data_IF_560104582377
#
_entry.id   IF_560104582377
#
_cell.length_a   1.000
_cell.length_b   1.000
_cell.length_c   1.000
_cell.angle_alpha   90.00
_cell.angle_beta   90.00
_cell.angle_gamma   90.00
#
_symmetry.space_group_name_H-M   'P 1'
#
loop_
_entity.id
_entity.type
_entity.pdbx_description
1 polymer ?
#
# COMPACT_ATOMS: atom_id res chain seq x y z
N UNK A 1 -6.68 -20.77 -4.55
CA UNK A 1 -6.21 -20.55 -3.22
C UNK A 1 -6.69 -19.10 -2.59
N UNK A 2 -6.54 -17.97 -3.49
CA UNK A 2 -6.99 -16.73 -3.88
C UNK A 2 -8.50 -16.55 -3.15
N UNK A 3 -9.29 -17.23 -3.56
CA UNK A 3 -10.85 -17.31 -3.10
C UNK A 3 -11.49 -17.46 -2.10
N UNK A 4 -10.76 -18.13 -1.13
CA UNK A 4 -11.16 -18.72 0.08
C UNK A 4 -10.33 -17.78 1.12
N UNK A 5 -9.17 -16.62 0.95
CA UNK A 5 -8.50 -15.89 1.30
C UNK A 5 -9.63 -14.88 1.37
N UNK A 6 -10.29 -14.11 0.16
CA UNK A 6 -11.78 -13.49 -0.03
C UNK A 6 -13.09 -13.33 0.96
N UNK A 7 -13.03 -14.68 1.28
CA UNK A 7 -14.41 -15.01 2.03
C UNK A 7 -13.82 -14.80 3.40
N UNK A 8 -12.49 -15.28 3.63
CA UNK A 8 -12.06 -14.80 4.73
C UNK A 8 -11.83 -13.25 5.28
N UNK A 9 -11.83 -12.57 4.45
CA UNK A 9 -11.69 -10.80 4.43
C UNK A 9 -13.28 -10.11 4.81
N UNK A 10 -14.12 -10.39 3.56
CA UNK A 10 -15.41 -9.68 3.98
C UNK A 10 -15.83 -10.38 5.35
N UNK A 11 -15.63 -11.26 6.59
CA UNK A 11 -16.31 -11.27 7.20
C UNK A 11 -14.95 -10.34 8.63
N UNK A 12 -14.32 -9.29 8.26
CA UNK A 12 -13.82 -9.23 9.56
C UNK A 12 -14.58 -7.67 10.17
N UNK A 13 -15.82 -7.89 10.07
CA UNK A 13 -16.93 -7.40 11.12
C UNK A 13 -16.78 -8.11 12.19
N UNK A 14 -16.50 -7.11 13.05
CA UNK A 14 -16.72 -7.49 14.75
C UNK A 14 -17.21 -9.41 15.15
N UNK A 15 -17.65 -9.71 14.53
CA UNK A 15 -17.35 -11.65 14.99
C UNK A 15 -15.94 -12.09 14.84
N UNK A 16 -15.07 -11.96 14.04
CA UNK A 16 -13.78 -12.42 13.42
C UNK A 16 -12.56 -12.13 14.16
N UNK A 17 -12.76 -11.30 14.40
CA UNK A 17 -11.55 -10.60 15.62
C UNK A 17 -11.43 -11.73 16.73
N UNK A 18 -12.64 -12.53 16.98
CA UNK A 18 -12.70 -13.99 17.67
C UNK A 18 -11.58 -14.90 17.34
N UNK A 19 -11.49 -15.03 15.52
CA UNK A 19 -10.39 -15.73 15.16
C UNK A 19 -9.40 -15.44 15.34
N UNK A 20 -9.04 -14.48 15.55
CA UNK A 20 -7.44 -13.87 15.77
C UNK A 20 -6.93 -13.82 16.86
N UNK A 21 -8.10 -14.41 18.23
CA UNK A 21 -7.82 -14.28 19.30
C UNK A 21 -7.82 -16.01 19.60
N UNK A 22 -8.42 -16.46 18.99
CA UNK A 22 -8.44 -17.72 19.11
C UNK A 22 -6.67 -18.51 18.06
N UNK A 23 -6.21 -17.69 17.39
CA UNK A 23 -5.04 -18.39 16.68
C UNK A 23 -3.89 -18.49 16.97
N UNK A 24 -4.01 -16.96 17.43
CA UNK A 24 -2.49 -16.30 18.07
C UNK A 24 -2.48 -15.91 19.49
N UNK A 25 -3.76 -16.71 20.16
CA UNK A 25 -3.60 -16.41 21.60
C UNK A 25 -3.37 -14.92 22.39
N UNK A 26 -3.88 -13.83 21.50
CA UNK A 26 -4.02 -12.71 21.98
C UNK A 26 -4.46 -12.35 23.43
N UNK A 27 -3.64 -11.91 24.08
CA UNK A 27 -4.24 -11.75 25.58
C UNK A 27 -4.72 -9.89 25.77
N UNK A 28 -3.88 -9.52 25.02
CA UNK A 28 -4.46 -8.04 24.74
C UNK A 28 -5.50 -7.19 23.77
N UNK A 29 -6.58 -7.65 24.12
CA UNK A 29 -7.60 -7.59 22.86
C UNK A 29 -7.67 -6.05 22.42
N UNK A 30 -8.04 -5.36 23.45
CA UNK A 30 -7.98 -3.84 23.54
C UNK A 30 -6.88 -3.25 22.56
N UNK A 31 -5.64 -3.61 23.25
CA UNK A 31 -3.93 -3.00 22.53
C UNK A 31 -4.19 -3.34 21.03
N UNK A 32 -4.76 -4.83 20.64
CA UNK A 32 -4.47 -5.20 19.02
C UNK A 32 -5.41 -4.44 18.45
N UNK A 33 -6.64 -4.25 18.72
CA UNK A 33 -7.86 -3.33 17.90
C UNK A 33 -7.22 -2.16 17.60
N UNK A 34 -6.38 -1.24 18.89
CA UNK A 34 -6.19 0.20 18.19
C UNK A 34 -4.71 -0.15 17.59
N UNK A 35 -4.12 -0.71 17.65
CA UNK A 35 -2.87 -1.33 16.56
C UNK A 35 -3.53 -1.39 14.68
N UNK A 36 -4.26 -2.30 15.08
CA UNK A 36 -4.93 -2.79 13.71
C UNK A 36 -5.48 -1.32 13.32
N UNK A 37 -6.52 -0.96 13.95
CA UNK A 37 -7.23 0.69 13.82
C UNK A 37 -6.16 1.80 12.81
N UNK A 38 -4.97 1.67 14.16
CA UNK A 38 -3.20 2.47 13.43
C UNK A 38 -2.62 2.45 11.92
N UNK A 39 -2.86 0.49 12.08
CA UNK A 39 -2.56 0.37 10.84
C UNK A 39 -3.29 0.56 9.55
N UNK A 40 -4.47 0.28 9.65
CA UNK A 40 -5.59 0.82 8.63
C UNK A 40 -5.20 1.97 8.04
N UNK A 41 -5.61 2.87 9.10
CA UNK A 41 -5.61 4.36 9.12
C UNK A 41 -4.07 5.01 8.00
N UNK A 42 -3.27 4.01 8.01
CA UNK A 42 -2.15 4.46 7.47
C UNK A 42 -1.62 3.91 6.53
N UNK A 43 -2.55 3.13 5.61
CA UNK A 43 -2.02 2.45 4.59
C UNK A 43 -1.58 3.87 3.73
N UNK A 44 -0.81 2.84 2.82
CA UNK A 44 0.27 3.17 1.32
C UNK A 44 1.26 4.58 2.26
N UNK A 45 1.16 4.72 3.37
CA UNK A 45 2.04 5.74 4.06
C UNK A 45 3.71 4.55 4.66
N UNK A 46 4.62 5.98 4.40
CA UNK A 46 5.79 5.42 5.30
C UNK A 46 5.50 4.59 6.96
N UNK A 47 5.78 3.46 6.94
CA UNK A 47 5.66 2.71 8.40
C UNK A 47 6.93 2.49 8.96
N UNK A 48 6.77 2.15 10.66
CA UNK A 48 7.85 1.60 11.34
C UNK A 48 7.14 1.28 12.38
N UNK A 49 7.64 0.41 12.51
CA UNK A 49 6.80 -0.78 14.21
C UNK A 49 7.20 0.62 15.70
N UNK A 50 8.28 1.30 15.26
CA UNK A 50 8.42 2.64 16.19
C UNK A 50 7.27 3.78 16.56
N UNK A 51 7.06 4.03 14.87
CA UNK A 51 5.62 4.92 15.05
C UNK A 51 4.18 4.78 15.55
N UNK A 52 4.37 3.12 15.08
CA UNK A 52 3.14 2.63 15.60
C UNK A 52 3.06 2.35 17.38
N UNK A 53 4.47 2.15 18.45
CA UNK A 53 4.54 2.03 19.35
C UNK A 53 4.38 3.16 20.23
N UNK A 54 5.14 4.39 19.51
CA UNK A 54 4.86 5.94 20.24
C UNK A 54 3.40 6.52 20.11
N UNK A 55 2.98 6.37 18.77
CA UNK A 55 0.99 6.11 19.30
C UNK A 55 0.48 5.57 20.33
N UNK A 56 0.89 4.39 20.32
CA UNK A 56 -0.01 3.37 21.88
C UNK A 56 0.89 4.09 22.52
N UNK A 57 1.93 4.29 23.11
CA UNK A 57 1.83 5.04 24.11
C UNK A 57 1.07 6.15 24.61
N UNK A 58 1.17 7.61 23.88
CA UNK A 58 0.42 8.55 23.71
C UNK A 58 -0.97 8.63 23.77
N UNK A 59 -1.68 7.15 23.26
CA UNK A 59 -2.64 7.05 23.82
C UNK A 59 -3.29 6.64 24.85
N UNK A 60 -1.73 6.69 25.88
CA UNK A 60 -2.23 6.03 27.52
C UNK A 60 -1.54 4.30 27.39
N UNK A 61 -1.72 3.45 26.19
CA UNK A 61 -1.27 2.15 26.70
C UNK A 61 0.07 1.75 26.88
N UNK A 62 0.25 0.89 27.88
CA UNK A 62 1.57 0.28 27.68
C UNK A 62 1.89 -0.72 26.85
N UNK A 63 3.13 -1.34 26.35
CA UNK A 63 3.06 -2.19 25.75
C UNK A 63 4.64 -2.36 25.21
N UNK A 64 5.18 -3.25 24.81
CA UNK A 64 6.94 -3.40 24.72
C UNK A 64 6.82 -3.34 23.40
N UNK A 65 7.46 -2.61 22.18
CA UNK A 65 7.64 -2.59 20.81
C UNK A 65 7.85 -4.15 20.34
N UNK A 66 8.40 -5.37 21.04
CA UNK A 66 8.59 -6.47 20.60
C UNK A 66 6.38 -7.14 20.13
N UNK A 67 5.97 -6.10 21.46
CA UNK A 67 4.36 -6.97 21.22
C UNK A 67 3.63 -5.98 20.18
N UNK A 68 3.89 -4.91 19.55
CA UNK A 68 3.61 -3.88 18.35
C UNK A 68 4.10 -4.85 17.09
N UNK A 69 5.32 -5.57 16.99
CA UNK A 69 6.49 -5.82 16.24
C UNK A 69 5.51 -7.51 15.42
N UNK A 70 5.12 -8.04 16.59
CA UNK A 70 4.41 -9.31 16.76
C UNK A 70 2.86 -9.20 16.62
N UNK A 71 1.86 -8.00 16.64
CA UNK A 71 0.93 -8.16 16.28
C UNK A 71 0.76 -7.38 14.79
N UNK A 72 1.80 -6.89 14.28
CA UNK A 72 1.79 -7.08 12.60
C UNK A 72 1.93 -8.02 12.49
N UNK A 73 3.34 -8.53 12.42
CA UNK A 73 3.58 -10.12 11.87
C UNK A 73 2.11 -10.98 11.87
N UNK A 74 1.14 -10.76 12.57
CA UNK A 74 -0.09 -11.63 12.74
C UNK A 74 -0.94 -11.22 11.67
N UNK A 75 -1.07 -9.13 11.33
CA UNK A 75 -2.08 -8.95 10.15
C UNK A 75 -1.37 -9.50 9.00
N UNK A 76 -0.03 -9.32 8.64
CA UNK A 76 1.04 -9.93 7.83
C UNK A 76 -0.05 -11.44 7.29
N UNK A 77 0.39 -12.22 8.25
CA UNK A 77 0.67 -13.88 8.37
C UNK A 77 -0.78 -14.14 7.93
N UNK A 78 -1.86 -13.09 8.32
CA UNK A 78 -3.50 -13.70 8.10
C UNK A 78 -3.67 -12.97 6.95
N UNK A 79 -2.78 -12.03 6.09
CA UNK A 79 -2.91 -11.77 4.57
C UNK A 79 -4.17 -10.31 4.73
N UNK A 80 -4.30 -9.28 5.89
CA UNK A 80 -4.50 -8.49 6.28
C UNK A 80 -4.60 -7.09 5.45
N UNK A 81 -2.97 -6.95 5.62
CA UNK A 81 -1.89 -6.15 4.86
C UNK A 81 -0.78 -6.63 4.34
N UNK A 82 -0.25 -6.01 3.89
CA UNK A 82 1.28 -6.63 2.66
C UNK A 82 2.27 -5.72 3.23
N UNK A 83 3.54 -5.58 3.72
CA UNK A 83 4.88 -4.53 3.57
C UNK A 83 5.29 -4.81 2.43
N UNK A 84 5.43 -3.93 1.88
CA UNK A 84 6.14 -3.53 0.37
C UNK A 84 7.44 -2.64 1.18
N UNK A 85 8.97 -3.13 0.36
CA UNK A 85 9.92 -2.32 1.07
C UNK A 85 10.36 -1.56 -0.69
N UNK A 86 11.21 -0.56 -0.53
CA UNK A 86 12.52 0.03 -1.20
C UNK A 86 13.02 -0.85 -2.03
N UNK A 87 13.03 -0.85 -3.22
CA UNK A 87 13.98 -1.37 -4.14
C UNK A 87 15.60 -1.33 -3.77
N UNK A 88 16.42 -2.16 -3.78
CA UNK A 88 17.68 -1.68 -3.82
C UNK A 88 18.56 -3.02 -4.07
N UNK A 89 19.32 -2.27 -5.16
CA UNK A 89 20.43 -3.55 -6.11
C UNK A 89 21.52 -3.82 -4.76
N UNK A 90 21.46 -3.17 -3.41
CA UNK A 90 22.69 -3.04 -2.23
C UNK A 90 21.74 -4.47 -1.21
N UNK A 91 21.66 -5.36 -0.74
CA UNK A 91 21.08 -6.16 0.12
C UNK A 91 20.74 -5.42 1.09
N UNK A 92 21.96 -4.70 1.78
CA UNK A 92 22.02 -4.06 3.40
C UNK A 92 20.87 -2.98 3.52
N UNK A 93 21.12 -2.25 1.93
CA UNK A 93 19.97 -0.83 2.22
C UNK A 93 18.70 -1.01 1.81
N UNK A 94 18.61 -2.43 1.46
CA UNK A 94 17.06 -3.14 1.05
C UNK A 94 16.56 -3.13 2.49
N UNK A 95 17.33 -3.91 3.55
CA UNK A 95 17.23 -4.10 5.18
C UNK A 95 16.84 -2.95 6.08
N UNK A 96 17.42 -1.64 5.74
CA UNK A 96 17.18 -1.03 6.65
C UNK A 96 15.97 0.27 6.00
N UNK A 97 15.74 0.17 5.14
CA UNK A 97 15.06 1.36 4.29
C UNK A 97 12.81 1.04 4.90
N UNK A 98 12.64 2.22 5.45
CA UNK A 98 11.33 1.58 5.88
C UNK A 98 10.14 1.43 4.55
N UNK A 99 9.33 0.69 4.71
CA UNK A 99 8.28 -0.15 4.05
C UNK A 99 7.32 1.14 4.22
N UNK A 100 6.15 0.47 2.91
CA UNK A 100 4.75 0.93 3.00
C UNK A 100 3.69 -0.03 3.72
N UNK A 101 2.79 -0.03 3.88
CA UNK A 101 2.38 -1.02 4.57
C UNK A 101 0.88 -1.04 3.30
N UNK A 102 -0.21 -1.39 3.10
CA UNK A 102 -0.84 -1.68 2.14
C UNK A 102 -2.35 -2.85 2.34
N UNK A 103 -3.58 -2.22 3.04
CA UNK A 103 -4.14 -3.05 3.27
C UNK A 103 -4.69 -3.85 1.93
N UNK A 104 -4.68 -5.41 1.95
CA UNK A 104 -5.58 -6.32 0.92
C UNK A 104 -7.09 -6.50 1.16
N UNK A 105 -7.64 -5.18 1.33
CA UNK A 105 -9.26 -4.43 1.74
C UNK A 105 -9.69 -3.12 1.76
N UNK A 106 -9.06 -2.35 0.83
CA UNK A 106 -9.25 -1.19 1.24
C UNK A 106 -10.58 -0.74 1.98
N UNK A 107 -11.71 -1.66 1.65
CA UNK A 107 -13.04 -1.61 1.94
C UNK A 107 -13.24 -1.50 3.70
N UNK A 108 -12.25 -1.84 4.42
CA UNK A 108 -11.97 -1.95 5.67
C UNK A 108 -11.96 -0.10 6.00
N UNK A 109 -11.21 0.22 5.21
CA UNK A 109 -10.84 1.91 5.60
C UNK A 109 -12.18 2.62 5.58
N UNK A 110 -13.12 2.29 4.63
CA UNK A 110 -13.99 3.38 4.47
C UNK A 110 -15.20 2.78 5.84
N UNK A 111 -15.09 1.83 6.32
CA UNK A 111 -16.19 1.10 7.47
C UNK A 111 -15.45 2.19 8.17
N UNK A 112 -14.25 2.00 9.00
CA UNK A 112 -13.52 2.78 9.93
C UNK A 112 -13.09 4.21 9.86
N UNK A 113 -12.58 4.68 8.95
CA UNK A 113 -13.52 6.13 8.66
C UNK A 113 -14.34 6.98 9.40
N UNK A 114 -13.88 7.45 10.47
CA UNK A 114 -15.01 9.06 10.71
C UNK A 114 -15.75 9.67 9.49
N UNK A 115 -16.23 9.74 9.40
CA UNK A 115 -17.21 10.14 7.48
C UNK A 115 -16.39 11.38 7.25
N UNK A 116 -15.49 11.90 8.17
CA UNK A 116 -14.82 13.40 7.54
C UNK A 116 -13.00 13.08 6.94
N UNK A 117 -12.53 11.63 6.92
CA UNK A 117 -10.69 11.62 6.83
C UNK A 117 -11.17 10.09 5.93
N UNK A 118 -11.34 10.34 4.54
CA UNK A 118 -11.52 9.04 3.93
C UNK A 118 -10.56 9.92 2.87
N UNK A 119 -9.01 8.96 2.82
CA UNK A 119 -8.14 9.68 2.74
C UNK A 119 -8.23 8.98 0.95
N UNK A 120 -8.52 9.67 -0.20
CA UNK A 120 -8.78 8.95 -1.33
C UNK A 120 -7.47 8.86 -2.15
N UNK A 121 -6.27 9.64 -2.03
CA UNK A 121 -5.47 9.36 -2.89
C UNK A 121 -4.38 8.23 -2.13
N UNK A 122 -4.55 7.79 -1.12
CA UNK A 122 -3.64 7.04 -0.49
C UNK A 122 -4.68 5.49 -0.70
N UNK A 123 -6.39 5.49 0.05
CA UNK A 123 -6.87 4.47 -0.80
C UNK A 123 -6.10 3.95 -2.39
N UNK A 124 -6.84 5.29 -3.14
CA UNK A 124 -6.36 5.11 -5.06
C UNK A 124 -4.89 4.04 -5.10
N UNK A 125 -3.98 5.17 -4.52
CA UNK A 125 -2.71 3.86 -4.50
C UNK A 125 -2.68 2.75 -3.86
N UNK A 126 -3.13 1.79 -3.07
CA UNK A 126 -3.70 0.91 -2.74
C UNK A 126 -4.24 -0.17 -3.43
N UNK A 127 -5.26 0.58 -4.12
CA UNK A 127 -6.62 -0.62 -4.84
C UNK A 127 -5.23 -0.67 -6.10
N UNK A 128 -4.62 0.19 -6.45
CA UNK A 128 -3.40 0.16 -7.59
C UNK A 128 -2.59 -0.87 -7.58
N UNK A 129 -1.91 -0.96 -6.23
CA UNK A 129 -1.67 -1.87 -5.67
C UNK A 129 -1.89 -3.47 -5.25
N UNK A 130 -3.15 -3.36 -4.87
CA UNK A 130 -4.19 -4.64 -5.16
C UNK A 130 -3.74 -5.18 -6.54
N UNK A 131 -4.47 -4.35 -7.50
CA UNK A 131 -4.67 -4.67 -9.04
C UNK A 131 -3.63 -5.50 -9.45
N UNK A 132 -2.31 -4.52 -9.24
CA UNK A 132 -0.88 -5.32 -9.52
C UNK A 132 -0.60 -6.59 -8.73
N UNK A 133 -0.58 -7.03 -7.52
CA UNK A 133 -0.18 -8.03 -7.01
C UNK A 133 -1.22 -9.05 -8.38
N UNK A 134 -2.78 -8.45 -7.80
CA UNK A 134 -3.43 -9.60 -8.83
C UNK A 134 -3.09 -9.79 -9.85
N UNK A 135 -2.41 -9.22 -10.81
CA UNK A 135 -2.12 -9.28 -12.21
C UNK A 135 -0.67 -9.88 -12.20
N UNK A 136 -0.15 -10.46 -11.02
CA UNK A 136 1.08 -11.03 -10.78
C UNK A 136 2.71 -10.07 -11.10
N UNK A 137 2.32 -9.35 -10.69
CA UNK A 137 3.50 -8.18 -10.30
C UNK A 137 4.04 -8.55 -9.59
N UNK A 138 6.08 -8.17 -9.07
CA UNK A 138 6.32 -8.35 -7.99
C UNK A 138 6.66 -6.96 -7.90
N UNK A 139 5.66 -6.08 -6.80
CA UNK A 139 5.57 -4.79 -6.41
C UNK A 139 6.46 -4.02 -5.33
N UNK A 140 7.79 -3.61 -5.55
CA UNK A 140 8.58 -2.72 -4.52
C UNK A 140 8.29 -1.29 -4.50
N UNK A 141 8.55 -0.47 -3.95
CA UNK A 141 9.03 1.20 -3.71
C UNK A 141 9.90 1.33 -4.80
N UNK A 142 10.31 2.33 -5.55
CA UNK A 142 11.53 2.82 -6.23
C UNK A 142 11.51 4.40 -5.80
N UNK A 143 12.69 4.87 -5.79
CA UNK A 143 13.64 6.03 -5.24
C UNK A 143 14.96 6.41 -5.74
N UNK A 144 14.87 7.45 -7.03
CA UNK A 144 15.99 7.51 -7.48
C UNK A 144 16.27 9.39 -7.12
N UNK A 145 17.27 9.05 -6.08
CA UNK A 145 17.90 10.80 -5.73
C UNK A 145 17.04 11.49 -5.27
N UNK A 146 16.25 10.76 -4.46
CA UNK A 146 15.32 11.81 -3.75
C UNK A 146 13.58 11.74 -4.45
N UNK A 147 13.60 11.71 -5.40
CA UNK A 147 12.57 11.43 -6.26
C UNK A 147 11.77 9.82 -5.79
N UNK A 148 10.62 9.55 -5.43
CA UNK A 148 9.72 8.40 -4.60
C UNK A 148 9.10 8.25 -6.38
N UNK A 149 9.04 6.79 -6.66
CA UNK A 149 7.77 6.48 -7.27
C UNK A 149 7.08 5.72 -7.08
N UNK A 150 5.69 5.50 -6.77
CA UNK A 150 5.33 4.67 -5.83
C UNK A 150 5.07 3.62 -6.25
N UNK A 151 5.34 2.72 -7.54
CA UNK A 151 5.50 1.14 -7.64
C UNK A 151 7.01 0.68 -8.83
N UNK A 152 7.80 -0.12 -8.55
CA UNK A 152 8.66 -0.41 -9.82
C UNK A 152 7.86 -1.91 -9.45
N UNK A 153 7.68 -2.67 -10.80
CA UNK A 153 6.62 -3.19 -10.80
C UNK A 153 7.35 -4.53 -12.01
N UNK A 154 7.63 -5.65 -11.13
CA UNK A 154 8.47 -6.72 -12.01
C UNK A 154 7.47 -7.88 -12.34
N UNK A 155 7.35 -8.28 -13.45
CA UNK A 155 6.75 -9.61 -14.29
C UNK A 155 7.54 -10.20 -14.74
N UNK A 156 7.95 -11.43 -14.74
CA UNK A 156 8.58 -11.96 -15.84
C UNK A 156 9.86 -11.14 -16.45
N UNK A 157 10.61 -10.98 -17.14
CA UNK A 157 11.36 -10.11 -17.04
C UNK A 157 11.46 -8.63 -18.02
N UNK A 158 10.22 -8.18 -17.72
CA UNK A 158 9.48 -7.00 -17.69
C UNK A 158 9.75 -6.37 -16.14
N UNK A 159 9.88 -4.63 -16.44
CA UNK A 159 10.10 -3.93 -15.24
C UNK A 159 9.49 -2.48 -15.90
N UNK A 160 8.29 -2.36 -15.35
CA UNK A 160 7.52 -1.08 -15.22
C UNK A 160 7.64 -0.26 -14.25
N UNK A 161 7.22 1.06 -14.42
CA UNK A 161 7.53 1.91 -13.35
C UNK A 161 5.77 2.66 -13.42
N UNK A 162 5.77 2.84 -12.07
CA UNK A 162 3.75 3.08 -12.13
C UNK A 162 4.09 4.01 -11.33
N UNK A 163 3.09 5.40 -11.09
CA UNK A 163 2.85 6.76 -10.40
C UNK A 163 1.23 6.37 -10.75
N UNK A 164 0.62 7.02 -9.37
CA UNK A 164 -0.94 6.39 -9.11
C UNK A 164 -1.06 8.59 -8.85
N UNK A 165 -1.87 9.07 -8.86
CA UNK A 165 -2.82 10.22 -8.41
C UNK A 165 -4.29 9.86 -8.71
N UNK A 166 -4.64 10.96 -7.65
CA UNK A 166 -6.36 11.10 -8.33
C UNK A 166 -6.39 11.68 -9.31
N UNK A 167 -5.95 12.81 -9.44
CA UNK A 167 -6.01 14.00 -11.04
C UNK A 167 -4.59 14.66 -10.95
N UNK A 168 -4.34 14.57 -12.33
CA UNK A 168 -3.14 15.46 -12.65
C UNK A 168 -3.64 16.96 -13.09
N UNK A 169 -5.09 17.15 -13.66
CA UNK A 169 -5.59 18.34 -14.53
C UNK A 169 -4.47 19.54 -13.77
N UNK A 170 -4.22 19.54 -12.77
CA UNK A 170 -3.72 21.00 -11.92
C UNK A 170 -2.00 20.73 -12.66
N UNK A 171 -1.34 21.47 -13.39
CA UNK A 171 -0.81 21.85 -14.02
C UNK A 171 1.08 21.26 -13.11
N UNK A 172 0.92 22.22 -11.83
CA UNK A 172 1.55 21.74 -10.73
C UNK A 172 1.85 20.44 -10.19
N UNK A 173 0.67 19.97 -10.07
CA UNK A 173 0.50 18.42 -9.60
C UNK A 173 0.67 17.65 -11.17
N UNK A 174 0.70 17.84 -11.93
CA UNK A 174 1.37 17.32 -13.00
C UNK A 174 2.56 16.69 -13.19
N UNK A 175 3.68 18.06 -13.15
CA UNK A 175 4.68 18.40 -12.90
C UNK A 175 5.51 17.49 -11.98
N UNK A 176 4.79 17.59 -11.05
CA UNK A 176 4.97 17.04 -9.88
C UNK A 176 5.51 15.73 -10.06
N UNK A 177 3.94 14.64 -10.15
CA UNK A 177 4.24 13.63 -11.14
C UNK A 177 4.95 12.97 -11.78
N UNK A 178 5.14 13.67 -13.08
CA UNK A 178 5.69 13.49 -13.85
C UNK A 178 7.34 13.71 -13.62
N UNK A 179 7.54 14.43 -12.78
CA UNK A 179 8.96 14.88 -12.87
C UNK A 179 9.99 13.30 -12.37
N UNK A 180 9.56 12.58 -11.11
CA UNK A 180 10.19 11.51 -10.76
C UNK A 180 10.51 10.55 -12.77
N UNK A 181 9.55 10.08 -13.38
CA UNK A 181 10.03 9.86 -14.70
C UNK A 181 11.12 10.09 -15.42
N UNK A 182 10.91 11.66 -15.56
CA UNK A 182 11.96 12.38 -16.46
C UNK A 182 13.41 11.98 -16.08
N UNK A 183 13.68 11.46 -14.62
CA UNK A 183 14.97 11.04 -13.98
C UNK A 183 15.74 9.63 -14.68
N UNK A 184 14.34 8.83 -14.63
CA UNK A 184 14.23 7.09 -15.37
C UNK A 184 15.12 7.18 -16.92
N UNK A 185 15.92 6.29 -17.31
CA UNK A 185 16.00 6.21 -19.00
C UNK A 185 14.52 5.76 -19.48
N UNK A 186 14.62 5.84 -20.46
CA UNK A 186 13.41 4.99 -21.59
C UNK A 186 13.60 3.59 -21.81
N UNK A 187 14.61 2.95 -21.11
CA UNK A 187 14.59 1.36 -21.30
C UNK A 187 13.07 0.65 -20.50
N UNK A 188 12.76 0.93 -19.66
CA UNK A 188 11.46 0.79 -18.91
C UNK A 188 9.96 1.56 -19.13
N UNK A 189 8.94 0.92 -19.36
CA UNK A 189 7.78 1.61 -19.59
C UNK A 189 7.76 1.94 -18.11
N UNK A 190 6.47 3.35 -18.44
CA UNK A 190 6.33 4.57 -17.36
C UNK A 190 5.04 4.34 -17.80
N UNK A 191 4.16 4.29 -16.38
CA UNK A 191 2.41 4.69 -16.46
C UNK A 191 2.29 5.54 -15.26
N UNK A 192 1.45 6.28 -15.88
CA UNK A 192 0.58 6.75 -14.80
C UNK A 192 -0.82 6.66 -14.79
N UNK A 193 -1.07 6.48 -13.55
CA UNK A 193 -2.45 6.03 -13.16
C UNK A 193 -3.46 7.14 -12.55
N UNK A 194 -4.85 7.53 -13.32
CA UNK A 194 -5.35 8.62 -12.50
C UNK A 194 -6.56 8.31 -12.81
N UNK A 195 -7.78 8.94 -12.27
CA UNK A 195 -8.98 9.24 -12.22
C UNK A 195 -9.54 9.56 -13.35
N UNK A 196 -8.74 10.64 -14.24
CA UNK A 196 -8.99 11.85 -15.17
C UNK A 196 -8.89 10.92 -16.59
N UNK A 197 -10.22 10.91 -17.30
CA UNK A 197 -10.84 10.91 -18.19
C UNK A 197 -10.10 11.08 -19.79
N UNK A 198 -9.26 12.29 -19.55
CA UNK A 198 -8.73 13.20 -20.44
C UNK A 198 -7.34 12.55 -20.46
N UNK A 199 -6.77 12.04 -21.85
CA UNK A 199 -5.31 11.71 -21.91
C UNK A 199 -4.20 12.47 -21.72
N UNK A 200 -3.37 11.77 -20.64
CA UNK A 200 -1.74 12.51 -20.69
C UNK A 200 -0.54 11.70 -21.07
N UNK A 201 -1.05 11.20 -22.02
CA UNK A 201 0.07 10.16 -22.57
C UNK A 201 1.35 11.43 -23.39
N UNK A 202 2.40 11.02 -23.10
CA UNK A 202 3.48 11.67 -23.70
C UNK A 202 4.53 10.70 -24.60
N UNK A 203 5.75 11.08 -25.18
CA UNK A 203 6.16 10.09 -25.90
C UNK A 203 6.84 8.92 -25.01
N UNK A 204 6.67 9.46 -23.97
CA UNK A 204 7.70 8.27 -22.79
C UNK A 204 7.04 7.94 -21.83
N UNK A 205 5.57 8.55 -22.06
CA UNK A 205 5.13 7.84 -20.25
C UNK A 205 3.42 7.61 -20.92
N UNK A 206 3.23 6.47 -20.65
CA UNK A 206 1.80 6.30 -20.92
C UNK A 206 0.76 6.28 -20.02
N UNK A 207 -0.26 6.94 -20.28
CA UNK A 207 -1.35 7.31 -19.37
C UNK A 207 -2.39 6.72 -19.69
N UNK A 208 -3.29 6.02 -18.13
CA UNK A 208 -4.05 4.79 -17.97
C UNK A 208 -4.85 5.37 -16.87
N UNK A 209 -6.47 5.61 -17.47
CA UNK A 209 -7.67 5.84 -16.44
C UNK A 209 -8.06 4.64 -15.37
N UNK A 210 -7.96 5.17 -14.40
CA UNK A 210 -8.02 3.72 -13.48
C UNK A 210 -8.88 2.78 -13.38
N UNK A 211 -9.86 3.30 -13.89
CA UNK A 211 -11.31 2.22 -14.74
C UNK A 211 -10.72 1.29 -15.19
N UNK A 212 -10.15 1.67 -16.24
CA UNK A 212 -9.48 1.14 -17.73
C UNK A 212 -8.34 0.33 -16.71
N UNK A 213 -7.38 0.70 -16.03
CA UNK A 213 -7.06 -0.20 -15.71
C UNK A 213 -6.89 -1.58 -15.18
N UNK A 214 -8.14 -1.16 -13.87
CA UNK A 214 -8.93 -2.56 -13.40
C UNK A 214 -9.31 -3.42 -14.19
N UNK A 215 -9.90 -2.86 -15.40
CA UNK A 215 -10.31 -3.65 -15.99
C UNK A 215 -9.96 -4.52 -17.15
N UNK A 216 -8.62 -3.98 -17.35
CA UNK A 216 -7.71 -4.83 -18.31
C UNK A 216 -6.99 -6.23 -17.79
N UNK A 217 -6.88 -7.14 -18.19
CA UNK A 217 -6.24 -8.40 -18.03
C UNK A 217 -5.03 -8.45 -17.62
N UNK A 218 -4.12 -7.42 -18.26
CA UNK A 218 -2.38 -7.02 -18.36
C UNK A 218 -2.35 -5.85 -18.79
N UNK A 219 -0.84 -5.55 -18.57
CA UNK A 219 -0.60 -4.15 -18.99
C UNK A 219 0.83 -3.85 -19.57
#
# INVERSE_FOLDING_TARGET
>A
MYLTNYILFCCFNAKNIGYFFGNYLIKKEVLFKRIVNFVLRNNSRIFSAKSVYDYILNEGYTCSINTVMNFINYLKEAFLIEEIKQYSTKVKRELSYFGKLYDMDVSSNSIRADRNRFDIEHNLENIVFNELIYKGYKVQLYNLNGYEIDFRCEKKSKIIFVQVAYSVVNESTYNREMKPFSLLDNSNEKILITTDKVDYSTSTVRHIELEKFLLQEDI
#
